data_IF_739349837055
#
_entry.id   IF_739349837055
#
_cell.length_a   1.000
_cell.length_b   1.000
_cell.length_c   1.000
_cell.angle_alpha   90.00
_cell.angle_beta   90.00
_cell.angle_gamma   90.00
#
_symmetry.space_group_name_H-M   'P 1'
#
loop_
_entity.id
_entity.type
_entity.pdbx_description
1 polymer ?
#
# COMPACT_ATOMS: atom_id res chain seq x y z
N UNK A 1 -5.81 -80.51 16.69
CA UNK A 1 -6.37 -80.68 18.63
C UNK A 1 -6.31 -79.87 19.18
N UNK A 2 -7.69 -79.50 19.53
CA UNK A 2 -8.35 -78.64 20.87
C UNK A 2 -7.60 -77.26 21.54
N UNK A 3 -8.71 -76.53 21.00
CA UNK A 3 -9.99 -76.39 22.09
C UNK A 3 -9.14 -75.26 23.07
N UNK A 4 -9.73 -74.38 23.65
CA UNK A 4 -10.14 -73.69 24.91
C UNK A 4 -10.70 -72.28 24.70
N UNK A 5 -11.59 -72.03 24.64
CA UNK A 5 -12.66 -71.43 25.74
C UNK A 5 -12.18 -70.09 25.75
N UNK A 6 -12.73 -68.95 26.38
CA UNK A 6 -13.20 -67.96 26.52
C UNK A 6 -13.54 -68.07 28.43
N UNK A 7 -13.67 -66.73 28.88
CA UNK A 7 -14.46 -66.15 29.17
C UNK A 7 -14.91 -65.00 29.30
N UNK A 8 -15.81 -64.11 28.93
CA UNK A 8 -16.16 -62.54 29.11
C UNK A 8 -15.79 -62.04 30.66
N UNK A 9 -16.18 -61.30 31.22
CA UNK A 9 -16.27 -60.32 31.84
C UNK A 9 -16.50 -58.62 31.18
N UNK A 10 -17.59 -58.37 31.18
CA UNK A 10 -18.37 -56.93 30.72
C UNK A 10 -17.81 -56.24 32.42
N UNK A 11 -17.32 -55.19 32.18
CA UNK A 11 -17.88 -53.95 33.43
C UNK A 11 -17.81 -52.92 32.70
N UNK A 12 -19.04 -52.39 32.39
CA UNK A 12 -19.72 -50.82 31.66
C UNK A 12 -19.47 -50.02 33.32
N UNK A 13 -18.30 -49.25 32.50
CA UNK A 13 -18.16 -48.30 33.96
C UNK A 13 -18.27 -46.78 32.90
N UNK A 14 -19.30 -46.20 32.66
CA UNK A 14 -19.36 -44.64 32.10
C UNK A 14 -18.89 -44.10 33.08
N UNK A 15 -17.76 -43.24 32.67
CA UNK A 15 -17.20 -42.37 33.14
C UNK A 15 -17.86 -40.86 32.20
N UNK A 16 -19.32 -40.54 33.03
CA UNK A 16 -19.60 -39.03 32.48
C UNK A 16 -18.40 -37.94 32.81
N UNK A 17 -17.72 -37.39 32.09
CA UNK A 17 -17.16 -36.06 31.78
C UNK A 17 -17.87 -35.11 32.19
N UNK A 18 -17.96 -34.06 33.02
CA UNK A 18 -18.75 -33.31 33.36
C UNK A 18 -18.01 -32.37 32.22
N UNK A 19 -19.54 -31.32 31.60
CA UNK A 19 -19.54 -31.04 30.62
C UNK A 19 -18.72 -29.48 31.02
N UNK A 20 -17.41 -28.93 30.94
CA UNK A 20 -16.65 -27.51 30.92
C UNK A 20 -17.80 -26.63 29.91
N UNK A 21 -18.83 -26.22 30.25
CA UNK A 21 -19.20 -24.86 29.65
C UNK A 21 -18.27 -23.74 29.73
N UNK A 22 -17.28 -23.95 28.64
CA UNK A 22 -16.61 -22.66 28.30
C UNK A 22 -17.50 -21.43 28.18
N UNK A 23 -17.31 -20.57 28.90
CA UNK A 23 -17.41 -18.99 28.76
C UNK A 23 -17.28 -18.37 27.66
N UNK A 24 -17.95 -18.04 26.70
CA UNK A 24 -17.64 -17.77 25.23
C UNK A 24 -16.55 -15.95 25.40
N UNK A 25 -15.72 -15.69 26.75
CA UNK A 25 -15.07 -14.43 26.91
C UNK A 25 -13.46 -14.45 27.33
N UNK A 26 -13.10 -15.43 27.40
CA UNK A 26 -11.64 -15.31 28.32
C UNK A 26 -10.23 -16.00 26.76
N UNK A 27 -11.21 -16.35 25.43
CA UNK A 27 -9.77 -16.86 24.94
C UNK A 27 -9.69 -15.60 23.91
N UNK A 28 -9.67 -15.03 23.91
CA UNK A 28 -9.83 -13.93 22.60
C UNK A 28 -8.31 -12.10 23.41
N UNK A 29 -8.46 -12.45 24.65
CA UNK A 29 -7.65 -11.58 25.36
C UNK A 29 -6.08 -11.49 25.35
N UNK A 30 -5.29 -12.79 24.78
CA UNK A 30 -4.38 -13.12 24.84
C UNK A 30 -3.40 -13.61 23.30
N UNK A 31 -4.18 -13.21 22.14
CA UNK A 31 -3.55 -12.59 20.86
C UNK A 31 -3.44 -11.21 20.46
N UNK A 32 -2.61 -10.73 21.57
CA UNK A 32 -1.99 -9.13 21.37
C UNK A 32 -1.17 -9.44 20.47
N UNK A 33 -0.95 -8.91 19.00
CA UNK A 33 0.04 -8.78 18.57
C UNK A 33 0.21 -7.22 18.70
N UNK A 34 1.31 -6.89 19.42
CA UNK A 34 2.06 -5.33 19.57
C UNK A 34 2.38 -5.14 18.43
N UNK A 35 1.40 -3.88 17.72
CA UNK A 35 1.57 -3.14 16.77
C UNK A 35 0.32 -3.30 15.70
N UNK A 36 -0.72 -3.80 16.13
CA UNK A 36 -1.91 -4.24 15.46
C UNK A 36 -2.61 -2.98 16.18
N UNK A 37 -2.94 -1.44 15.70
CA UNK A 37 -3.99 -0.78 16.41
C UNK A 37 -5.35 -0.20 15.83
N UNK A 38 -6.31 -1.21 16.46
CA UNK A 38 -7.35 -1.50 16.22
C UNK A 38 -8.28 -0.08 16.41
N UNK A 39 -8.17 0.43 14.61
CA UNK A 39 -9.11 2.13 14.46
C UNK A 39 -10.89 1.37 14.92
N UNK A 40 -11.25 2.26 15.82
CA UNK A 40 -12.57 1.97 15.99
C UNK A 40 -13.56 2.56 14.41
N UNK A 41 -14.98 1.76 14.42
CA UNK A 41 -15.32 1.61 13.26
C UNK A 41 -15.82 3.26 12.96
N UNK A 42 -15.76 3.98 13.85
CA UNK A 42 -15.74 5.57 13.43
C UNK A 42 -14.96 6.51 13.67
N UNK A 43 -13.78 6.02 13.75
CA UNK A 43 -12.56 6.40 13.19
C UNK A 43 -12.17 6.08 11.66
N UNK A 44 -12.41 4.78 11.34
CA UNK A 44 -12.33 3.98 10.40
C UNK A 44 -13.60 4.97 8.94
N UNK A 45 -14.75 5.36 9.82
CA UNK A 45 -16.02 6.10 9.04
C UNK A 45 -15.41 7.65 9.03
N UNK A 46 -14.56 8.16 9.68
CA UNK A 46 -13.78 9.72 9.62
C UNK A 46 -12.71 9.38 8.93
N UNK A 47 -12.12 8.72 8.55
CA UNK A 47 -10.71 8.63 7.89
C UNK A 47 -11.29 8.51 6.67
N UNK A 48 -12.43 7.53 6.19
CA UNK A 48 -13.40 7.87 4.87
C UNK A 48 -13.70 9.03 4.21
N UNK A 49 -14.28 9.83 5.11
CA UNK A 49 -15.24 11.05 5.07
C UNK A 49 -13.95 12.04 4.64
N UNK A 50 -12.92 11.80 5.51
CA UNK A 50 -12.13 12.67 5.01
C UNK A 50 -11.01 12.83 3.59
N UNK A 51 -11.43 12.01 3.18
CA UNK A 51 -11.08 10.85 1.89
C UNK A 51 -11.63 11.78 0.72
N UNK A 52 -11.03 13.07 0.68
CA UNK A 52 -11.83 13.75 -0.40
C UNK A 52 -12.38 13.35 -1.77
N UNK A 53 -13.60 12.85 -1.98
CA UNK A 53 -14.11 12.52 -3.19
C UNK A 53 -13.77 13.50 -4.23
N UNK A 54 -13.12 12.53 -5.17
CA UNK A 54 -12.48 13.41 -6.18
C UNK A 54 -13.27 13.68 -7.41
N UNK A 55 -14.30 14.01 -8.20
CA UNK A 55 -15.17 14.11 -9.41
C UNK A 55 -14.56 13.46 -10.13
N UNK A 56 -15.01 12.67 -11.36
CA UNK A 56 -14.63 11.68 -12.58
C UNK A 56 -13.87 12.74 -12.85
N UNK A 57 -14.32 14.22 -13.07
CA UNK A 57 -13.39 14.39 -14.45
C UNK A 57 -12.00 15.02 -13.88
N UNK A 58 -11.93 15.21 -12.61
CA UNK A 58 -10.64 15.50 -11.40
C UNK A 58 -9.98 14.75 -11.96
N UNK A 59 -10.52 13.24 -11.80
CA UNK A 59 -9.72 12.11 -12.24
C UNK A 59 -9.27 11.61 -13.46
N UNK A 60 -9.88 12.17 -14.53
CA UNK A 60 -9.37 12.21 -15.86
C UNK A 60 -8.66 12.85 -16.64
N UNK A 61 -7.66 12.57 -17.06
CA UNK A 61 -6.68 13.33 -17.83
C UNK A 61 -7.51 14.04 -19.03
N UNK A 62 -7.31 15.22 -19.44
CA UNK A 62 -7.40 16.02 -21.01
C UNK A 62 -5.92 16.03 -21.58
N UNK A 63 -4.67 15.96 -21.14
CA UNK A 63 -3.42 15.44 -21.46
C UNK A 63 -2.76 15.41 -20.82
N UNK A 64 -1.49 14.34 -21.60
CA UNK A 64 -0.64 14.27 -20.34
C UNK A 64 0.87 14.39 -21.60
N UNK A 65 1.59 14.77 -20.98
CA UNK A 65 2.61 15.68 -21.39
C UNK A 65 4.46 15.02 -20.39
N UNK A 66 5.06 13.63 -20.91
CA UNK A 66 6.16 13.41 -20.21
C UNK A 66 7.33 14.20 -21.07
N UNK A 67 8.13 14.72 -19.97
CA UNK A 67 9.26 15.62 -20.32
C UNK A 67 10.57 14.96 -20.25
N UNK A 68 10.23 13.80 -21.02
CA UNK A 68 11.21 12.91 -20.88
C UNK A 68 12.73 13.33 -21.27
N UNK A 69 12.82 14.13 -22.58
CA UNK A 69 14.52 14.90 -22.94
C UNK A 69 14.76 15.86 -22.21
N UNK A 70 13.75 16.46 -21.73
CA UNK A 70 14.36 17.43 -20.63
C UNK A 70 14.68 17.14 -19.46
N UNK A 71 13.83 16.14 -19.20
CA UNK A 71 14.21 15.08 -17.68
C UNK A 71 13.39 16.00 -16.69
N UNK A 72 12.79 16.57 -16.79
CA UNK A 72 11.83 17.54 -15.81
C UNK A 72 10.96 16.79 -15.50
N UNK A 73 10.26 15.99 -15.85
CA UNK A 73 9.04 15.36 -15.16
C UNK A 73 7.71 14.72 -15.97
N UNK A 74 6.82 14.74 -15.52
CA UNK A 74 5.31 14.62 -15.76
C UNK A 74 4.22 16.07 -15.54
N UNK A 75 3.54 15.70 -16.52
CA UNK A 75 2.53 17.41 -16.60
C UNK A 75 1.06 16.49 -17.08
N UNK A 76 0.10 16.75 -16.48
CA UNK A 76 -1.22 16.19 -16.85
C UNK A 76 -2.19 17.67 -16.73
N UNK A 77 -3.07 18.11 -17.91
CA UNK A 77 -3.79 18.94 -17.63
C UNK A 77 -5.34 18.14 -17.19
N UNK A 78 -6.09 18.02 -16.37
CA UNK A 78 -7.12 17.15 -16.05
C UNK A 78 -8.41 18.18 -16.58
N UNK A 79 -9.60 17.17 -16.92
CA UNK A 79 -10.75 17.39 -17.54
C UNK A 79 -11.72 18.44 -16.76
N UNK A 80 -11.19 18.93 -15.33
CA UNK A 80 -12.03 19.52 -14.22
C UNK A 80 -10.87 20.93 -14.48
N UNK A 81 -10.39 21.44 -15.14
CA UNK A 81 -9.35 22.33 -15.44
C UNK A 81 -7.81 22.55 -14.80
N UNK A 82 -7.76 21.95 -13.66
CA UNK A 82 -6.99 21.61 -13.02
C UNK A 82 -5.47 20.97 -13.62
N UNK A 83 -4.00 22.06 -13.46
CA UNK A 83 -3.32 21.31 -13.94
C UNK A 83 -2.12 20.52 -12.53
N UNK A 84 -1.73 19.32 -13.07
CA UNK A 84 -0.69 19.07 -12.03
C UNK A 84 0.58 18.62 -12.52
N UNK A 85 1.72 19.22 -11.85
CA UNK A 85 3.14 18.55 -12.35
C UNK A 85 4.24 17.92 -10.82
N UNK A 86 4.76 17.05 -11.52
CA UNK A 86 5.62 16.32 -10.72
C UNK A 86 7.06 16.14 -11.73
N UNK A 87 8.39 16.32 -10.74
CA UNK A 87 9.65 16.01 -10.87
C UNK A 87 9.34 14.80 -11.35
N UNK A 88 10.46 13.95 -12.13
CA UNK A 88 11.27 12.36 -12.23
C UNK A 88 10.83 12.05 -10.37
N UNK A 89 12.21 12.92 -9.92
CA UNK A 89 12.67 12.34 -8.15
C UNK A 89 11.31 12.41 -7.73
N UNK A 90 10.58 13.27 -7.31
CA UNK A 90 9.60 12.98 -7.21
C UNK A 90 8.64 11.72 -6.82
N UNK A 91 8.23 11.66 -8.22
CA UNK A 91 7.22 10.25 -9.06
C UNK A 91 8.10 8.83 -8.48
N UNK A 92 9.43 8.78 -8.51
CA UNK A 92 10.30 8.00 -8.37
C UNK A 92 10.23 7.40 -6.88
N UNK A 93 10.18 8.16 -5.81
CA UNK A 93 10.37 8.34 -4.45
C UNK A 93 8.68 8.29 -4.26
N UNK A 94 7.60 8.40 -5.12
CA UNK A 94 5.86 8.13 -4.73
C UNK A 94 6.00 7.06 -5.29
N UNK A 95 6.82 5.87 -5.73
CA UNK A 95 5.92 4.95 -6.26
C UNK A 95 4.77 4.01 -5.75
N UNK A 96 3.97 3.80 -6.14
CA UNK A 96 3.01 3.00 -5.27
C UNK A 96 3.17 1.69 -5.39
N UNK A 97 4.15 1.01 -5.95
CA UNK A 97 3.99 -0.78 -5.98
C UNK A 97 4.75 -0.69 -3.84
N UNK A 98 4.36 -2.22 -3.99
CA UNK A 98 4.08 -2.93 -2.64
C UNK A 98 5.84 -2.37 -1.60
N UNK A 99 6.45 -3.18 -2.27
CA UNK A 99 7.88 -3.23 -1.97
C UNK A 99 7.96 -1.22 -1.40
N UNK A 100 7.67 -0.70 -2.17
CA UNK A 100 8.43 1.23 -2.11
C UNK A 100 7.30 1.51 -1.45
N UNK A 101 5.94 1.47 -1.55
CA UNK A 101 5.37 1.64 -0.30
C UNK A 101 5.82 1.18 1.34
N UNK A 102 5.63 -0.20 1.74
CA UNK A 102 6.29 -1.15 2.83
C UNK A 102 7.80 -0.08 3.16
N UNK A 103 8.53 -0.02 2.00
CA UNK A 103 10.02 0.68 2.86
C UNK A 103 9.38 2.42 3.35
N UNK A 104 8.55 2.96 2.43
CA UNK A 104 8.13 4.52 2.89
C UNK A 104 7.50 4.38 4.14
N UNK A 105 6.61 3.58 4.59
CA UNK A 105 6.20 3.36 5.50
C UNK A 105 6.80 2.46 7.16
N UNK A 106 7.86 1.74 7.01
CA UNK A 106 8.98 1.35 7.68
C UNK A 106 9.75 2.39 7.90
N UNK A 107 10.35 3.90 7.06
CA UNK A 107 11.08 4.70 7.09
C UNK A 107 10.02 6.31 7.82
N UNK A 108 9.11 5.90 7.98
CA UNK A 108 7.70 7.39 8.14
C UNK A 108 8.26 8.08 6.90
N UNK A 109 8.15 7.72 5.56
CA UNK A 109 8.42 8.85 4.76
C UNK A 109 6.87 9.15 4.20
N UNK A 110 6.79 9.84 3.50
CA UNK A 110 6.00 10.25 2.71
C UNK A 110 6.20 10.41 1.51
N UNK A 111 4.70 9.87 0.58
CA UNK A 111 4.97 10.10 -1.05
C UNK A 111 5.30 11.08 -1.67
N UNK A 112 6.80 10.91 -2.37
CA UNK A 112 7.80 12.09 -3.10
C UNK A 112 8.61 12.46 -2.36
N UNK A 113 8.54 11.94 -1.02
CA UNK A 113 9.73 12.30 -0.03
C UNK A 113 10.99 11.47 -0.35
N UNK A 114 12.13 12.08 -0.31
CA UNK A 114 13.48 11.68 -0.32
C UNK A 114 13.97 10.71 0.20
N UNK A 115 14.79 9.67 -0.05
CA UNK A 115 14.99 8.76 0.82
C UNK A 115 16.56 9.27 1.42
N UNK A 116 16.64 9.23 2.63
CA UNK A 116 18.16 10.10 3.61
C UNK A 116 19.39 9.27 2.86
N UNK A 117 19.97 10.05 2.39
CA UNK A 117 21.50 9.27 1.67
C UNK A 117 21.92 8.79 3.21
N UNK A 118 22.86 7.34 3.13
CA UNK A 118 23.35 6.36 3.86
C UNK A 118 24.67 7.58 4.00
N UNK A 119 24.95 7.47 5.18
CA UNK A 119 26.50 8.63 6.00
C UNK A 119 27.16 7.43 5.45
N UNK A 120 27.63 7.27 4.30
CA UNK A 120 28.87 6.77 4.08
C UNK A 120 29.98 7.78 3.76
N UNK A 121 31.54 7.10 4.40
CA UNK A 121 32.68 7.86 4.10
C UNK A 121 32.91 7.84 2.49
N UNK A 122 32.72 7.67 1.50
CA UNK A 122 32.65 8.33 0.43
C UNK A 122 30.98 8.46 -0.44
N UNK A 123 30.95 9.60 -0.41
CA UNK A 123 29.67 9.86 -1.22
C UNK A 123 29.38 9.34 -2.73
N UNK A 124 29.13 8.14 -3.21
CA UNK A 124 28.89 7.55 -4.53
C UNK A 124 27.62 8.40 -5.06
N UNK A 125 28.53 9.04 -6.04
CA UNK A 125 27.50 9.40 -7.18
C UNK A 125 25.95 8.79 -7.81
N UNK A 126 24.75 9.43 -7.54
CA UNK A 126 23.69 8.51 -7.20
C UNK A 126 23.32 9.33 -9.13
N UNK A 127 22.41 8.51 -10.18
CA UNK A 127 22.21 9.49 -11.24
C UNK A 127 20.94 9.44 -11.15
N UNK A 128 20.27 10.91 -11.29
CA UNK A 128 18.94 11.73 -11.08
C UNK A 128 17.86 10.18 -11.48
N UNK A 129 16.59 9.97 -10.89
CA UNK A 129 15.88 9.13 -11.44
C UNK A 129 15.22 9.90 -12.69
N UNK A 130 15.25 9.09 -13.52
CA UNK A 130 14.61 9.38 -15.30
C UNK A 130 14.93 7.88 -15.65
N UNK A 131 12.65 7.94 -15.99
CA UNK A 131 12.11 6.77 -16.85
C UNK A 131 13.18 6.40 -18.29
N UNK A 132 13.11 5.21 -18.34
CA UNK A 132 13.79 5.01 -19.36
C UNK A 132 12.85 4.56 -20.71
N UNK A 133 11.01 4.03 -19.71
CA UNK A 133 10.23 4.34 -21.03
C UNK A 133 8.72 4.46 -19.99
N UNK A 134 7.50 4.87 -20.76
CA UNK A 134 6.82 5.24 -19.94
C UNK A 134 5.40 4.98 -20.66
N UNK A 135 4.78 3.85 -19.83
CA UNK A 135 3.81 3.56 -21.08
C UNK A 135 2.33 3.12 -20.29
N UNK A 136 1.08 3.72 -21.11
CA UNK A 136 -0.01 3.66 -20.70
C UNK A 136 -0.31 2.70 -19.92
N UNK A 137 -0.88 2.08 -19.04
CA UNK A 137 -1.69 1.11 -18.52
C UNK A 137 -3.49 1.01 -18.46
N UNK A 138 -3.77 0.25 -19.36
CA UNK A 138 -5.23 0.91 -19.96
C UNK A 138 -5.54 2.00 -20.12
N UNK A 139 -6.26 2.66 -19.44
CA UNK A 139 -7.15 3.73 -19.45
C UNK A 139 -6.90 4.44 -17.98
N UNK A 140 -6.31 3.78 -17.28
CA UNK A 140 -6.44 4.06 -15.75
C UNK A 140 -4.92 4.39 -15.08
N UNK A 141 -3.78 4.74 -15.91
CA UNK A 141 -2.86 4.67 -14.92
C UNK A 141 -1.43 4.89 -16.06
N UNK A 142 -0.33 5.22 -15.82
CA UNK A 142 0.90 5.22 -16.37
C UNK A 142 1.49 3.87 -15.51
N UNK A 143 2.65 3.20 -16.49
CA UNK A 143 3.98 2.40 -15.96
C UNK A 143 5.48 3.14 -16.55
N UNK A 144 6.31 3.67 -15.32
CA UNK A 144 7.29 3.56 -15.66
C UNK A 144 8.33 2.75 -15.44
N UNK A 145 9.58 2.15 -15.86
CA UNK A 145 10.84 2.05 -16.34
C UNK A 145 11.47 2.99 -16.20
N UNK A 146 12.04 2.88 -14.67
CA UNK A 146 13.21 3.45 -14.73
C UNK A 146 14.86 2.73 -14.78
N UNK A 147 15.47 3.94 -14.95
CA UNK A 147 17.28 4.21 -14.81
C UNK A 147 18.13 3.37 -13.95
N UNK A 148 17.21 2.89 -12.52
CA UNK A 148 17.28 2.37 -11.53
C UNK A 148 16.90 0.76 -11.49
N UNK A 149 16.18 0.16 -12.59
CA UNK A 149 15.85 -0.95 -12.99
C UNK A 149 14.41 -1.26 -12.44
N UNK A 150 14.09 -0.46 -11.72
CA UNK A 150 12.35 -0.59 -11.44
C UNK A 150 11.47 -0.18 -12.32
N UNK A 151 10.42 -1.37 -12.26
CA UNK A 151 9.48 -1.20 -13.41
C UNK A 151 8.11 -1.73 -12.86
N UNK A 152 7.86 -2.20 -11.55
CA UNK A 152 6.88 -1.99 -10.75
C UNK A 152 5.67 -1.29 -10.53
N UNK A 153 5.90 -0.35 -10.38
CA UNK A 153 4.89 1.10 -10.12
C UNK A 153 3.88 1.69 -10.99
N UNK A 154 2.86 1.27 -11.01
CA UNK A 154 1.74 1.50 -11.51
C UNK A 154 0.81 2.87 -10.89
N UNK A 155 0.90 4.28 -12.00
CA UNK A 155 0.51 5.02 -11.06
C UNK A 155 -0.74 5.85 -11.67
N UNK A 156 -2.04 5.60 -11.32
CA UNK A 156 -3.62 5.79 -11.62
C UNK A 156 -3.56 6.82 -11.63
N UNK A 157 -4.56 7.26 -12.25
CA UNK A 157 -4.81 9.17 -12.32
C UNK A 157 -5.59 9.64 -11.18
N UNK A 158 -5.79 8.41 -10.39
CA UNK A 158 -6.88 9.31 -8.80
C UNK A 158 -5.30 8.93 -8.39
N UNK A 159 -4.20 8.16 -7.75
CA UNK A 159 -3.31 8.49 -6.90
C UNK A 159 -2.52 9.62 -7.55
N UNK A 160 -2.23 9.87 -8.87
CA UNK A 160 -1.55 10.86 -9.18
C UNK A 160 -2.03 12.59 -8.71
N UNK A 161 -3.67 12.48 -8.58
CA UNK A 161 -4.45 13.82 -8.64
C UNK A 161 -4.15 13.91 -7.22
N UNK A 162 -4.40 12.64 -6.46
CA UNK A 162 -4.81 13.19 -4.72
C UNK A 162 -3.24 13.48 -4.77
N UNK A 163 -1.84 13.36 -5.20
CA UNK A 163 -1.24 13.47 -4.46
C UNK A 163 -0.04 14.71 -5.71
N UNK A 164 -0.99 15.71 -5.64
CA UNK A 164 -1.13 16.81 -6.01
C UNK A 164 0.01 17.72 -4.94
N UNK A 165 0.89 18.47 -5.99
CA UNK A 165 1.66 19.33 -4.67
C UNK A 165 1.15 20.69 -5.50
N UNK A 166 0.13 21.27 -5.89
CA UNK A 166 0.13 22.34 -6.61
C UNK A 166 -0.24 23.33 -5.16
N UNK A 167 -0.04 24.57 -4.76
CA UNK A 167 -0.81 25.55 -3.68
C UNK A 167 -2.35 25.21 -3.78
N UNK A 168 -3.21 25.14 -4.83
CA UNK A 168 -4.35 25.09 -4.68
C UNK A 168 -5.06 23.43 -3.68
N UNK A 169 -4.31 22.47 -4.04
CA UNK A 169 -4.08 21.15 -3.34
C UNK A 169 -3.62 21.05 -2.29
N UNK A 170 -2.16 21.93 -1.77
CA UNK A 170 -1.70 21.90 -0.52
C UNK A 170 -2.74 22.31 0.09
N UNK A 171 -3.75 23.36 0.01
CA UNK A 171 -4.53 24.58 0.88
C UNK A 171 -5.39 23.69 1.79
N UNK A 172 -6.06 22.36 0.69
CA UNK A 172 -7.46 21.68 0.81
C UNK A 172 -7.35 20.34 1.70
#
# INVERSE_FOLDING_TARGET
MRKGDLPAHVSDARHEAPAVVARPDDTLREMSHEGIRFVSEEEARRARVEERELSPDAKTPAKVRVHKTEGTGLEIDWKDGHRSQWTFAWLRNACPCATCHEEREKSGRKPGEAKPHPQTLLPMYQAPPRPDSVTPVGRYALSFNWNDGHTSGIYSWDYLRRHCGCEECAAG
#
